data_IF_336947477923
#
_entry.id   IF_336947477923
#
_cell.length_a   1.000
_cell.length_b   1.000
_cell.length_c   1.000
_cell.angle_alpha   90.00
_cell.angle_beta   90.00
_cell.angle_gamma   90.00
#
_symmetry.space_group_name_H-M   'P 1'
#
loop_
_entity.id
_entity.type
_entity.pdbx_description
1 polymer ?
#
# COMPACT_ATOMS: atom_id res chain seq x y z
N UNK A 1 20.74 -4.26 21.54
CA UNK A 1 19.79 -5.27 21.30
C UNK A 1 18.23 -4.25 21.12
N UNK A 2 17.74 -3.90 22.48
CA UNK A 2 16.58 -3.35 22.71
C UNK A 2 15.62 -2.25 21.70
N UNK A 3 17.10 -1.57 21.15
CA UNK A 3 16.17 -0.66 19.98
C UNK A 3 15.71 -1.82 18.56
N UNK A 4 16.77 -2.92 18.42
CA UNK A 4 15.87 -3.95 17.36
C UNK A 4 15.42 -4.47 17.58
N UNK A 5 15.21 -4.85 19.13
CA UNK A 5 14.23 -5.59 19.23
C UNK A 5 12.57 -5.21 19.16
N UNK A 6 12.54 -3.86 19.08
CA UNK A 6 11.52 -2.90 19.21
C UNK A 6 11.38 -2.74 18.14
N UNK A 7 11.65 -2.29 17.12
CA UNK A 7 11.24 -2.56 15.57
C UNK A 7 11.67 -3.43 14.87
N UNK A 8 12.11 -4.70 15.21
CA UNK A 8 11.41 -6.24 14.88
C UNK A 8 10.05 -6.61 15.72
N UNK A 9 9.28 -6.09 16.74
CA UNK A 9 8.21 -6.02 17.03
C UNK A 9 7.41 -5.39 16.83
N UNK A 10 7.64 -4.23 16.31
CA UNK A 10 6.78 -2.80 15.95
C UNK A 10 6.15 -2.86 14.83
N UNK A 11 7.09 -3.64 13.72
CA UNK A 11 6.72 -3.37 11.80
C UNK A 11 5.85 -4.14 12.00
N UNK A 12 5.70 -5.66 12.27
CA UNK A 12 4.36 -6.30 12.00
C UNK A 12 3.06 -5.92 12.69
N UNK A 13 3.41 -4.92 13.09
CA UNK A 13 1.81 -4.20 13.54
C UNK A 13 1.17 -3.18 13.40
N UNK A 14 2.35 -2.70 12.13
CA UNK A 14 2.00 -1.28 10.96
C UNK A 14 0.83 -1.67 9.95
N UNK A 15 0.82 -2.73 10.28
CA UNK A 15 0.01 -3.13 8.75
C UNK A 15 0.63 -2.69 7.38
N UNK A 16 -0.08 -2.76 6.28
CA UNK A 16 0.46 -2.94 5.27
C UNK A 16 0.26 -1.29 4.56
N UNK A 17 -0.67 -0.72 5.25
CA UNK A 17 -0.79 0.64 4.91
C UNK A 17 0.25 2.04 4.74
N UNK A 18 1.44 1.85 4.91
CA UNK A 18 2.61 2.75 4.45
C UNK A 18 2.86 2.18 3.13
N UNK A 19 2.50 1.17 2.45
CA UNK A 19 2.99 0.09 1.57
C UNK A 19 4.48 -0.30 1.28
N UNK A 20 4.48 -1.53 1.80
CA UNK A 20 5.70 -1.90 1.80
C UNK A 20 6.26 -2.58 0.09
N UNK A 21 7.43 -2.34 -0.15
CA UNK A 21 8.76 -2.42 0.64
C UNK A 21 9.14 -0.48 0.77
N UNK A 22 9.12 0.31 1.61
CA UNK A 22 9.21 1.65 1.81
C UNK A 22 10.65 1.98 2.60
N UNK A 23 10.81 2.45 3.47
CA UNK A 23 11.53 3.38 4.18
C UNK A 23 11.28 3.26 5.51
N UNK A 24 12.30 3.28 6.40
CA UNK A 24 12.21 3.06 7.82
C UNK A 24 13.47 4.35 8.15
N UNK A 25 12.73 5.83 8.50
CA UNK A 25 13.69 6.87 9.26
C UNK A 25 13.20 6.54 11.41
N UNK A 26 14.37 6.28 11.49
CA UNK A 26 14.53 5.97 13.13
C UNK A 26 15.28 7.56 13.94
N UNK A 27 14.83 7.69 15.06
CA UNK A 27 15.61 8.46 15.69
C UNK A 27 15.23 8.13 16.77
N UNK A 28 17.26 8.24 17.73
CA UNK A 28 17.69 7.72 18.46
C UNK A 28 18.05 8.80 19.43
N UNK A 29 17.11 9.22 20.60
CA UNK A 29 18.13 10.13 22.12
C UNK A 29 17.64 11.12 22.13
N UNK A 30 17.85 12.52 22.73
CA UNK A 30 17.35 13.64 22.71
C UNK A 30 16.25 13.33 23.82
N UNK A 31 15.25 14.16 23.58
CA UNK A 31 13.85 14.31 24.04
C UNK A 31 13.02 13.64 23.38
N UNK A 32 11.64 13.07 23.60
CA UNK A 32 10.47 12.78 22.48
C UNK A 32 10.31 13.09 21.18
N UNK A 33 9.91 14.27 21.88
CA UNK A 33 9.63 15.70 20.41
C UNK A 33 11.26 15.39 19.46
N UNK A 34 12.45 15.41 19.77
CA UNK A 34 13.77 15.40 19.66
C UNK A 34 13.80 14.22 18.62
N UNK A 35 13.29 13.12 18.99
CA UNK A 35 13.47 11.79 18.55
C UNK A 35 12.76 11.38 17.15
N UNK A 36 11.54 12.19 17.12
CA UNK A 36 10.49 12.16 16.32
C UNK A 36 10.91 12.96 15.28
N UNK A 37 11.23 14.24 15.33
CA UNK A 37 11.94 14.92 14.09
C UNK A 37 13.47 13.99 13.72
N UNK A 38 14.54 13.90 14.36
CA UNK A 38 15.47 13.01 13.64
C UNK A 38 15.00 11.91 13.34
N UNK A 39 13.98 10.95 13.50
CA UNK A 39 13.55 9.97 12.49
C UNK A 39 13.21 10.58 11.19
N UNK A 40 12.13 11.64 11.36
CA UNK A 40 11.42 12.15 9.96
C UNK A 40 12.79 13.16 8.86
N UNK A 41 14.01 13.75 9.63
CA UNK A 41 14.73 14.71 9.02
C UNK A 41 15.98 13.17 7.97
N UNK A 42 15.77 11.55 8.68
CA UNK A 42 16.66 10.71 8.67
C UNK A 42 16.63 10.30 7.78
N UNK A 43 14.82 10.57 6.94
CA UNK A 43 14.81 9.94 5.47
C UNK A 43 15.12 10.97 4.90
N UNK A 44 15.67 11.91 4.80
CA UNK A 44 16.30 13.06 3.84
C UNK A 44 17.62 12.72 3.54
N UNK A 45 18.29 11.85 4.82
CA UNK A 45 19.95 11.69 4.12
C UNK A 45 20.11 11.12 3.08
N UNK A 46 21.21 11.57 2.03
CA UNK A 46 21.27 10.90 0.75
C UNK A 46 22.56 9.88 0.85
N UNK A 47 22.98 9.46 1.90
CA UNK A 47 23.61 7.65 1.75
C UNK A 47 22.47 7.13 1.65
N UNK A 48 22.38 6.16 0.86
CA UNK A 48 21.31 4.94 0.27
C UNK A 48 22.04 3.43 1.52
N UNK A 49 21.64 2.46 1.28
CA UNK A 49 22.36 1.14 2.01
C UNK A 49 23.02 0.15 1.35
N UNK A 50 22.88 0.43 -0.05
CA UNK A 50 23.38 0.16 -0.97
C UNK A 50 25.28 0.55 -1.30
N UNK A 51 25.35 1.81 -1.12
CA UNK A 51 26.80 2.36 -0.74
C UNK A 51 27.17 2.08 0.80
N UNK A 52 26.61 2.05 1.62
CA UNK A 52 26.57 1.91 2.84
C UNK A 52 27.14 0.47 2.85
N UNK A 53 26.64 -0.68 2.25
CA UNK A 53 26.94 -2.03 2.26
C UNK A 53 28.16 -2.27 1.44
N UNK A 54 28.33 -1.51 0.29
CA UNK A 54 29.87 -1.78 -0.40
C UNK A 54 30.91 -1.00 0.56
N UNK A 55 30.95 0.14 1.40
CA UNK A 55 31.97 0.65 1.84
C UNK A 55 32.17 0.00 3.49
N UNK A 56 31.38 -0.37 4.10
CA UNK A 56 30.97 -1.04 5.17
C UNK A 56 30.87 -0.14 6.34
N UNK A 57 30.39 -0.14 7.21
CA UNK A 57 29.67 0.82 8.18
C UNK A 57 30.74 1.63 9.26
N UNK A 58 30.73 2.67 9.70
CA UNK A 58 31.85 3.37 9.96
C UNK A 58 31.57 3.96 11.33
N UNK A 59 30.30 3.62 11.90
CA UNK A 59 30.09 3.65 13.37
C UNK A 59 29.12 2.71 13.57
N UNK A 60 28.67 3.29 14.70
CA UNK A 60 27.23 2.50 15.67
C UNK A 60 26.42 2.71 14.81
N UNK A 61 25.86 3.44 14.49
CA UNK A 61 24.13 3.96 13.39
C UNK A 61 24.28 3.22 12.33
N UNK A 62 25.35 3.17 11.54
CA UNK A 62 25.36 2.61 9.92
C UNK A 62 25.38 1.02 10.37
N UNK A 63 26.04 0.93 11.70
CA UNK A 63 25.68 -1.25 11.62
C UNK A 63 24.25 -0.96 12.34
N UNK A 64 23.83 -0.30 12.76
CA UNK A 64 22.38 -0.68 13.29
C UNK A 64 21.45 -0.47 11.96
N UNK A 65 21.73 0.53 11.10
CA UNK A 65 20.95 0.66 9.69
C UNK A 65 21.17 -0.92 9.23
N UNK A 66 22.07 -2.02 8.96
CA UNK A 66 22.25 -2.46 7.92
C UNK A 66 21.38 -3.89 9.32
N UNK A 67 21.76 -3.74 10.19
CA UNK A 67 21.40 -5.06 11.11
C UNK A 67 19.44 -4.90 11.12
N UNK A 68 18.92 -4.18 11.31
CA UNK A 68 17.64 -3.50 11.21
C UNK A 68 17.19 -3.90 9.97
N UNK A 69 17.93 -3.51 8.89
CA UNK A 69 17.50 -4.06 7.32
C UNK A 69 17.29 -5.54 6.84
N UNK A 70 17.72 -6.18 7.33
CA UNK A 70 18.46 -7.48 7.48
C UNK A 70 17.30 -8.56 8.29
N UNK A 71 17.03 -8.05 9.72
CA UNK A 71 16.36 -8.63 10.22
C UNK A 71 14.54 -8.19 9.93
N UNK A 72 14.40 -7.06 9.53
CA UNK A 72 12.66 -6.33 8.79
C UNK A 72 12.49 -7.27 7.78
N UNK A 73 13.67 -7.67 6.84
CA UNK A 73 13.51 -7.99 5.42
C UNK A 73 13.08 -9.74 5.74
N UNK A 74 13.85 -10.16 6.76
CA UNK A 74 13.80 -11.48 7.39
C UNK A 74 12.34 -11.98 7.76
N UNK A 75 11.50 -10.94 8.28
CA UNK A 75 10.33 -10.90 8.64
C UNK A 75 9.44 -11.39 7.64
N UNK A 76 9.40 -11.67 6.32
CA UNK A 76 8.78 -12.19 5.33
C UNK A 76 7.97 -11.08 5.07
N UNK A 77 7.82 -9.93 5.04
CA UNK A 77 5.90 -9.06 5.50
C UNK A 77 5.76 -9.17 3.50
N UNK A 78 7.20 -8.33 3.16
CA UNK A 78 7.24 -8.56 1.40
C UNK A 78 6.50 -6.91 0.83
N UNK A 79 6.44 -7.03 -0.38
CA UNK A 79 5.67 -5.85 -0.65
C UNK A 79 3.84 -5.57 -0.74
N UNK A 80 3.79 -4.86 -0.47
CA UNK A 80 1.98 -4.38 0.02
C UNK A 80 1.77 -5.59 0.80
N UNK A 81 2.72 -6.28 2.06
CA UNK A 81 2.29 -7.19 2.95
C UNK A 81 2.05 -8.25 2.58
N UNK A 82 1.87 -8.57 1.32
CA UNK A 82 1.47 -10.18 0.66
C UNK A 82 2.68 -11.33 0.58
N UNK A 83 3.94 -10.80 1.58
CA UNK A 83 5.00 -11.88 1.42
C UNK A 83 5.99 -11.02 0.58
N UNK A 84 7.30 -11.95 1.02
CA UNK A 84 8.59 -11.63 0.23
C UNK A 84 10.04 -11.16 0.88
N UNK A 85 10.50 -10.61 -0.25
CA UNK A 85 12.45 -11.10 0.63
C UNK A 85 12.49 -9.65 1.04
N UNK A 86 11.53 -8.58 0.43
CA UNK A 86 11.62 -7.09 0.43
C UNK A 86 10.60 -6.40 1.20
N UNK A 87 11.29 -5.76 2.89
CA UNK A 87 9.91 -5.41 3.46
C UNK A 87 10.09 -3.91 3.31
N UNK A 88 11.53 -3.72 3.43
CA UNK A 88 12.39 -2.18 3.27
C UNK A 88 13.13 -2.36 2.54
N UNK A 89 13.23 -1.16 1.71
CA UNK A 89 14.23 -0.41 0.99
C UNK A 89 15.51 0.02 1.35
N UNK A 90 15.38 0.54 2.32
CA UNK A 90 16.24 1.21 3.36
C UNK A 90 15.72 1.45 4.83
N UNK A 91 16.74 1.42 5.90
CA UNK A 91 16.82 1.96 6.90
C UNK A 91 17.58 3.00 7.30
N UNK A 92 16.64 4.12 7.82
CA UNK A 92 17.76 5.32 8.10
C UNK A 92 17.91 5.87 9.46
N UNK A 93 18.77 6.36 10.20
CA UNK A 93 18.90 6.49 11.61
C UNK A 93 19.66 8.23 12.14
N UNK A 94 19.25 8.50 12.73
CA UNK A 94 19.94 9.91 13.68
C UNK A 94 19.51 9.75 15.05
N UNK A 95 20.98 9.97 15.59
CA UNK A 95 20.92 10.13 17.06
C UNK A 95 21.56 11.40 17.77
N UNK A 96 20.89 11.53 18.78
CA UNK A 96 21.39 12.69 19.80
C UNK A 96 21.68 12.16 21.10
N UNK A 97 22.72 12.65 21.70
CA UNK A 97 22.64 12.69 23.16
C UNK A 97 21.73 12.64 24.07
N UNK A 98 21.33 12.09 25.19
CA UNK A 98 20.31 12.08 26.09
C UNK A 98 20.38 11.84 27.53
N UNK A 99 19.59 12.18 28.06
CA UNK A 99 19.99 11.81 29.29
C UNK A 99 19.97 10.06 29.90
N UNK A 100 20.78 10.14 30.83
CA UNK A 100 21.15 8.48 31.45
C UNK A 100 20.09 7.51 31.10
N UNK A 101 19.03 8.15 31.98
CA UNK A 101 18.07 7.87 32.45
C UNK A 101 17.35 7.62 31.71
N UNK A 102 16.95 8.04 30.34
CA UNK A 102 16.28 8.12 29.13
C UNK A 102 16.71 7.53 27.98
N UNK A 103 16.10 6.97 26.64
CA UNK A 103 16.07 6.36 25.82
C UNK A 103 15.03 6.67 24.49
N UNK A 104 14.65 8.09 24.37
CA UNK A 104 13.85 8.13 23.64
C UNK A 104 13.93 7.36 22.35
N UNK A 105 13.10 7.04 21.34
CA UNK A 105 13.08 5.90 20.24
C UNK A 105 11.75 6.52 19.17
N UNK A 106 11.95 7.02 18.16
CA UNK A 106 10.98 7.24 17.33
C UNK A 106 11.11 6.57 15.91
N UNK A 107 10.03 6.05 15.67
CA UNK A 107 10.42 5.35 14.34
C UNK A 107 8.97 6.23 12.84
N UNK A 108 9.18 6.29 11.94
CA UNK A 108 8.39 6.81 11.00
C UNK A 108 8.64 5.83 9.52
N UNK A 109 7.71 5.01 9.43
CA UNK A 109 7.43 4.29 8.11
C UNK A 109 6.92 5.12 6.95
N UNK A 110 7.82 4.97 5.89
CA UNK A 110 7.39 5.55 4.44
C UNK A 110 7.49 5.53 3.28
N UNK A 111 6.64 5.36 2.48
CA UNK A 111 6.33 5.38 1.05
C UNK A 111 7.47 5.44 0.16
N UNK A 112 7.81 3.93 -0.17
CA UNK A 112 8.77 4.80 -1.72
C UNK A 112 8.33 5.63 -2.76
N UNK A 113 6.96 5.37 -2.99
CA UNK A 113 6.51 7.20 -3.36
C UNK A 113 7.11 8.48 -3.16
N UNK A 114 7.25 8.72 -1.68
CA UNK A 114 7.86 9.77 -1.80
C UNK A 114 8.96 9.91 -2.47
N UNK A 115 9.01 11.95 -2.89
CA UNK A 115 9.79 12.52 -3.26
C UNK A 115 10.58 13.18 -2.45
N UNK A 116 11.92 13.87 -2.76
CA UNK A 116 12.46 15.23 -2.19
C UNK A 116 13.11 15.94 -2.82
N UNK A 117 13.13 16.91 -2.24
CA UNK A 117 13.65 18.08 -3.17
C UNK A 117 14.93 19.33 -2.12
N UNK A 118 15.58 19.86 -2.62
CA UNK A 118 16.47 20.27 -1.21
C UNK A 118 16.89 21.95 -2.32
N UNK A 119 16.42 22.55 -1.60
CA UNK A 119 16.92 23.66 -2.26
C UNK A 119 17.04 24.80 -0.89
N UNK A 120 18.24 25.81 -1.59
CA UNK A 120 18.19 27.52 -0.46
C UNK A 120 17.77 28.34 -0.95
N UNK A 121 16.39 28.69 -0.16
CA UNK A 121 15.96 29.98 -0.07
C UNK A 121 16.81 31.36 0.34
N UNK A 122 17.95 31.85 -0.44
CA UNK A 122 18.87 32.80 -0.22
C UNK A 122 18.54 34.42 -0.41
N UNK A 123 16.64 34.57 -1.05
CA UNK A 123 16.50 35.67 -2.06
C UNK A 123 17.13 36.06 -2.99
N UNK A 124 17.95 35.55 -4.00
CA UNK A 124 18.64 35.51 -5.37
C UNK A 124 17.33 35.31 -6.25
N UNK A 125 16.24 34.56 -6.09
CA UNK A 125 15.34 34.28 -6.82
C UNK A 125 14.56 33.08 -7.23
N UNK A 126 13.16 32.37 -7.79
CA UNK A 126 13.19 31.37 -7.54
C UNK A 126 13.96 30.58 -7.51
N UNK A 127 14.12 29.25 -6.61
CA UNK A 127 14.73 27.81 -6.43
C UNK A 127 14.39 27.26 -7.88
N UNK A 128 15.68 26.96 -8.46
CA UNK A 128 16.10 26.12 -9.32
C UNK A 128 15.99 24.11 -9.22
N UNK A 129 15.11 23.77 -9.32
CA UNK A 129 15.24 21.98 -8.86
C UNK A 129 15.47 21.37 -10.28
N UNK A 130 16.87 20.88 -10.30
CA UNK A 130 17.50 19.95 -11.70
C UNK A 130 15.93 18.64 -11.71
N UNK A 131 15.76 18.67 -12.48
CA UNK A 131 15.20 16.93 -13.13
C UNK A 131 15.57 15.87 -12.99
N UNK A 132 15.50 14.83 -12.23
CA UNK A 132 16.55 13.78 -11.96
C UNK A 132 16.63 13.16 -13.10
N UNK A 133 17.89 12.51 -13.47
CA UNK A 133 18.41 11.90 -15.22
C UNK A 133 17.40 10.87 -15.57
N UNK A 134 16.33 10.94 -16.24
CA UNK A 134 15.43 9.51 -16.48
C UNK A 134 16.72 8.25 -16.80
N UNK A 135 17.55 8.68 -17.56
CA UNK A 135 18.48 8.08 -18.09
C UNK A 135 19.21 7.24 -16.96
N UNK A 136 19.44 7.66 -15.80
CA UNK A 136 20.23 6.91 -14.54
C UNK A 136 19.23 5.54 -14.29
N UNK A 137 17.56 6.04 -14.42
CA UNK A 137 16.54 4.99 -14.23
C UNK A 137 16.56 3.77 -15.02
N UNK A 138 16.56 2.10 -14.73
CA UNK A 138 16.36 1.32 -15.98
C UNK A 138 15.13 1.36 -15.87
N UNK A 139 15.30 1.14 -17.96
CA UNK A 139 13.65 1.00 -18.50
C UNK A 139 13.25 -0.66 -17.75
N UNK A 140 11.98 -0.86 -16.85
CA UNK A 140 11.64 -2.07 -16.74
C UNK A 140 10.27 -2.14 -17.27
N UNK A 141 10.44 -3.20 -18.51
CA UNK A 141 9.60 -3.74 -19.41
C UNK A 141 8.66 -5.08 -18.25
N UNK A 142 7.56 -4.66 -17.57
CA UNK A 142 6.90 -5.42 -17.27
C UNK A 142 5.79 -7.01 -18.23
N UNK A 143 6.28 -7.68 -17.95
CA UNK A 143 5.73 -8.88 -18.94
C UNK A 143 4.31 -9.56 -18.47
N UNK A 144 3.48 -9.56 -18.58
CA UNK A 144 2.16 -10.43 -17.75
C UNK A 144 2.63 -11.54 -18.01
N UNK A 145 3.08 -12.66 -16.84
CA UNK A 145 3.72 -14.28 -16.69
C UNK A 145 2.16 -14.80 -17.67
N UNK A 146 2.78 -15.91 -18.37
CA UNK A 146 1.28 -16.75 -19.15
C UNK A 146 0.85 -17.43 -17.72
N UNK A 147 -0.80 -17.50 -18.73
CA UNK A 147 -1.20 -17.65 -17.24
C UNK A 147 -1.81 -17.24 -16.42
N UNK A 148 -1.55 -15.60 -16.50
CA UNK A 148 -2.22 -14.78 -15.28
C UNK A 148 -3.67 -14.81 -16.04
N UNK A 149 -4.62 -14.99 -14.71
CA UNK A 149 -6.04 -14.89 -15.43
C UNK A 149 -6.37 -13.35 -15.44
N UNK A 150 -7.72 -13.11 -16.49
CA UNK A 150 -7.82 -11.92 -17.31
C UNK A 150 -8.92 -12.13 -16.56
N UNK A 151 -10.08 -11.04 -16.32
CA UNK A 151 -11.18 -10.97 -15.78
C UNK A 151 -11.77 -9.60 -16.73
N UNK A 152 -13.33 -10.13 -16.99
CA UNK A 152 -13.58 -8.93 -17.52
C UNK A 152 -15.01 -8.42 -16.64
N UNK A 153 -14.85 -7.53 -16.08
CA UNK A 153 -15.33 -7.41 -14.94
C UNK A 153 -17.47 -6.82 -15.26
N UNK A 154 -17.75 -6.75 -16.63
CA UNK A 154 -18.43 -6.27 -17.36
C UNK A 154 -19.61 -7.81 -17.39
N UNK A 155 -19.16 -9.33 -17.03
CA UNK A 155 -19.07 -10.08 -17.29
C UNK A 155 -19.20 -11.42 -16.51
N UNK A 156 -18.20 -11.01 -15.30
CA UNK A 156 -17.85 -11.72 -14.68
C UNK A 156 -19.11 -12.15 -13.52
N UNK A 157 -19.23 -13.25 -13.20
CA UNK A 157 -19.91 -13.57 -12.14
C UNK A 157 -19.67 -14.00 -10.64
N UNK A 158 -20.72 -14.45 -9.87
CA UNK A 158 -20.94 -14.93 -8.42
C UNK A 158 -19.84 -15.98 -8.88
N UNK A 159 -20.00 -17.09 -9.05
CA UNK A 159 -19.41 -18.46 -9.95
C UNK A 159 -18.14 -18.28 -10.00
N UNK A 160 -17.72 -17.20 -10.62
CA UNK A 160 -16.55 -17.27 -11.74
C UNK A 160 -15.29 -16.69 -10.13
N UNK A 161 -15.91 -15.77 -9.39
CA UNK A 161 -15.04 -15.34 -8.09
C UNK A 161 -14.62 -16.87 -6.60
N UNK A 162 -15.98 -17.81 -7.06
CA UNK A 162 -15.28 -18.65 -6.13
C UNK A 162 -14.03 -19.65 -6.60
N UNK A 163 -13.65 -19.76 -7.51
CA UNK A 163 -12.49 -20.39 -8.40
C UNK A 163 -11.12 -19.31 -8.19
N UNK A 164 -11.29 -18.24 -7.94
CA UNK A 164 -9.83 -17.38 -6.83
C UNK A 164 -9.37 -17.40 -5.79
N UNK A 165 -8.08 -17.28 -5.57
CA UNK A 165 -7.57 -17.97 -4.83
C UNK A 165 -6.49 -16.73 -4.06
N UNK A 166 -6.72 -16.58 -2.50
CA UNK A 166 -5.82 -15.29 -2.33
C UNK A 166 -4.35 -15.50 -2.93
N UNK A 167 -3.35 -14.52 -2.47
CA UNK A 167 -2.09 -14.42 -3.47
C UNK A 167 -2.03 -14.07 -5.22
N UNK A 168 -3.20 -15.25 -5.61
CA UNK A 168 -3.37 -15.11 -7.11
C UNK A 168 -3.74 -13.12 -7.74
N UNK A 169 -2.42 -13.00 -8.66
CA UNK A 169 -2.69 -12.29 -9.68
C UNK A 169 -3.56 -11.86 -10.59
N UNK A 170 -4.56 -11.05 -11.00
CA UNK A 170 -5.72 -10.99 -11.57
C UNK A 170 -5.73 -9.73 -12.84
N UNK A 171 -5.78 -9.88 -13.75
CA UNK A 171 -5.35 -8.41 -14.98
C UNK A 171 -7.40 -7.85 -14.99
N UNK A 172 -7.55 -7.43 -14.52
CA UNK A 172 -8.95 -6.10 -14.40
C UNK A 172 -9.40 -5.62 -15.48
N UNK A 173 -10.50 -6.29 -16.75
CA UNK A 173 -10.66 -5.05 -17.76
C UNK A 173 -12.37 -4.62 -17.26
N UNK A 174 -12.74 -3.52 -18.08
CA UNK A 174 -14.24 -3.38 -18.10
C UNK A 174 -14.68 -2.52 -16.93
N UNK A 175 -15.83 -2.43 -16.71
CA UNK A 175 -15.82 -1.22 -15.75
C UNK A 175 -16.00 -1.64 -14.51
N UNK A 176 -15.64 -0.44 -13.55
CA UNK A 176 -15.86 -0.41 -11.80
C UNK A 176 -16.69 0.50 -11.29
N UNK A 177 -17.42 0.65 -10.46
CA UNK A 177 -17.49 2.07 -9.41
C UNK A 177 -16.06 2.82 -8.17
N UNK A 178 -16.22 3.39 -8.45
CA UNK A 178 -15.33 3.86 -7.58
C UNK A 178 -16.25 4.60 -5.98
N UNK A 179 -15.11 4.60 -4.76
CA UNK A 179 -15.90 5.24 -3.41
C UNK A 179 -15.00 4.84 -2.05
N UNK A 180 -14.72 5.98 -1.82
CA UNK A 180 -14.59 5.69 -0.22
C UNK A 180 -14.75 6.30 0.88
N UNK A 181 -14.21 7.06 2.04
CA UNK A 181 -15.07 7.65 2.79
C UNK A 181 -15.88 8.40 2.62
N UNK A 182 -16.10 9.48 2.27
CA UNK A 182 -17.50 10.19 1.90
C UNK A 182 -18.67 9.47 1.19
N UNK A 183 -18.20 8.42 0.33
CA UNK A 183 -19.13 7.78 -0.52
C UNK A 183 -19.76 7.06 0.17
N UNK A 184 -19.10 5.79 0.94
CA UNK A 184 -19.76 4.91 1.88
C UNK A 184 -20.44 5.62 2.63
N UNK A 185 -19.90 6.62 3.07
CA UNK A 185 -20.65 7.08 4.65
C UNK A 185 -22.03 7.44 4.11
N UNK A 186 -22.06 8.04 2.92
CA UNK A 186 -23.60 8.91 2.53
C UNK A 186 -24.08 7.23 2.23
N UNK A 187 -23.66 6.44 1.09
CA UNK A 187 -24.12 5.56 0.64
C UNK A 187 -25.27 4.77 1.93
N UNK A 188 -24.43 4.55 3.05
CA UNK A 188 -24.88 3.90 4.60
C UNK A 188 -26.01 4.84 5.02
N UNK A 189 -26.13 5.67 4.94
CA UNK A 189 -26.71 6.68 5.64
C UNK A 189 -28.16 6.47 5.17
N UNK A 190 -28.09 6.61 3.45
CA UNK A 190 -29.11 6.36 2.61
C UNK A 190 -29.87 4.40 3.03
N UNK A 191 -28.98 3.81 2.98
CA UNK A 191 -29.61 2.37 3.47
C UNK A 191 -30.01 2.65 4.70
N UNK A 192 -29.52 2.90 5.91
CA UNK A 192 -30.00 3.49 7.26
C UNK A 192 -31.71 4.39 7.24
N UNK A 193 -31.57 5.16 6.03
CA UNK A 193 -33.09 5.28 6.04
C UNK A 193 -33.82 4.69 5.03
N UNK A 194 -33.80 3.53 4.57
CA UNK A 194 -34.73 2.62 3.34
C UNK A 194 -34.63 4.00 2.35
N UNK A 195 -33.40 4.21 1.73
CA UNK A 195 -33.37 5.25 0.61
C UNK A 195 -32.90 4.23 -0.61
N UNK A 196 -33.46 4.59 -1.78
CA UNK A 196 -32.55 3.38 -2.85
C UNK A 196 -31.46 4.02 -2.68
N UNK A 197 -30.58 3.78 -3.45
CA UNK A 197 -29.07 3.80 -3.69
C UNK A 197 -28.85 4.77 -4.96
N UNK A 198 -28.51 5.98 -5.66
CA UNK A 198 -27.81 5.95 -7.04
C UNK A 198 -27.64 5.33 -7.89
N UNK A 199 -26.96 4.34 -7.41
CA UNK A 199 -25.97 3.43 -8.16
C UNK A 199 -26.25 2.06 -7.77
N UNK A 200 -26.19 1.36 -8.73
CA UNK A 200 -26.57 -0.51 -8.86
C UNK A 200 -24.93 -1.02 -8.61
N UNK A 201 -25.02 -1.85 -6.86
CA UNK A 201 -23.81 -2.26 -6.26
C UNK A 201 -23.64 -3.85 -6.64
N UNK A 202 -24.92 -4.36 -7.38
CA UNK A 202 -25.69 -5.53 -7.28
C UNK A 202 -24.13 -6.22 -8.18
N UNK A 203 -23.74 -7.32 -8.36
CA UNK A 203 -22.73 -7.91 -8.84
C UNK A 203 -21.47 -6.89 -9.70
N UNK A 204 -21.15 -6.36 -8.86
CA UNK A 204 -19.83 -5.04 -9.14
C UNK A 204 -19.15 -4.52 -8.49
N UNK A 205 -18.07 -4.16 -8.76
CA UNK A 205 -16.65 -3.95 -7.73
C UNK A 205 -17.01 -2.73 -7.85
N UNK A 206 -16.02 -2.42 -6.63
CA UNK A 206 -15.48 -1.04 -6.24
C UNK A 206 -14.28 -0.88 -5.83
N UNK A 207 -13.76 0.34 -6.24
CA UNK A 207 -12.30 0.53 -6.39
C UNK A 207 -12.23 1.81 -5.25
N UNK A 208 -11.59 2.01 -4.33
CA UNK A 208 -11.36 2.50 -3.15
C UNK A 208 -10.62 3.52 -3.18
N UNK A 209 -10.39 4.83 -4.20
CA UNK A 209 -9.93 5.41 -4.64
C UNK A 209 -10.83 6.88 -4.82
N UNK A 210 -10.04 8.23 -4.82
CA UNK A 210 -10.07 9.16 -4.77
C UNK A 210 -9.33 10.25 -6.17
N UNK A 211 -9.99 9.93 -7.33
CA UNK A 211 -8.81 10.12 -8.33
C UNK A 211 -8.78 11.93 -8.17
N UNK A 212 -7.17 11.79 -8.88
CA UNK A 212 -6.68 13.24 -8.99
C UNK A 212 -6.92 13.53 -10.20
N UNK A 213 -7.70 15.19 -10.07
CA UNK A 213 -8.27 15.83 -11.34
C UNK A 213 -6.84 15.86 -12.84
N UNK A 214 -7.68 15.21 -14.01
CA UNK A 214 -6.29 15.35 -14.67
C UNK A 214 -5.72 17.06 -15.39
N UNK A 215 -4.12 16.63 -15.20
CA UNK A 215 -3.50 17.89 -15.41
C UNK A 215 -3.21 18.22 -17.15
N UNK A 216 -3.16 16.99 -18.35
CA UNK A 216 -2.97 16.76 -19.43
C UNK A 216 -3.98 16.20 -20.12
N UNK A 217 -3.48 15.58 -21.04
CA UNK A 217 -4.32 14.39 -21.76
C UNK A 217 -4.58 13.26 -20.89
N UNK A 218 -4.61 12.82 -19.68
CA UNK A 218 -4.92 11.65 -19.33
C UNK A 218 -6.19 11.60 -18.92
N UNK A 219 -7.10 10.85 -18.81
CA UNK A 219 -8.63 10.61 -18.55
C UNK A 219 -8.82 10.81 -17.16
N UNK A 220 -8.03 11.02 -16.36
CA UNK A 220 -7.52 10.99 -14.84
C UNK A 220 -6.34 11.04 -14.53
N UNK A 221 -5.96 12.20 -13.41
CA UNK A 221 -4.63 12.27 -12.77
C UNK A 221 -4.44 10.87 -11.76
N UNK A 222 -3.51 11.10 -11.15
CA UNK A 222 -2.54 10.14 -9.89
C UNK A 222 -4.04 9.25 -9.03
N UNK A 223 -4.62 7.86 -9.72
CA UNK A 223 -6.04 7.13 -9.18
C UNK A 223 -5.18 6.24 -8.23
N UNK A 224 -4.57 6.42 -7.34
CA UNK A 224 -3.77 5.38 -6.29
C UNK A 224 -4.66 4.52 -5.24
N UNK A 225 -4.47 3.29 -4.68
CA UNK A 225 -5.66 2.93 -4.07
C UNK A 225 -5.38 3.47 -2.60
N UNK A 226 -6.89 3.58 -2.26
CA UNK A 226 -7.05 4.46 -0.52
C UNK A 226 -6.69 2.80 0.72
N UNK A 227 -6.28 3.03 1.80
CA UNK A 227 -6.09 1.62 2.73
C UNK A 227 -7.51 1.30 2.73
N UNK A 228 -7.75 -0.18 2.64
CA UNK A 228 -9.13 -0.77 2.84
C UNK A 228 -9.42 -0.57 3.87
N UNK A 229 -8.87 -1.07 5.24
CA UNK A 229 -9.11 -0.80 6.72
C UNK A 229 -10.29 0.31 7.06
N UNK A 230 -10.14 0.98 6.54
CA UNK A 230 -11.26 2.06 6.93
C UNK A 230 -12.59 1.97 6.28
N UNK A 231 -12.65 1.60 5.44
CA UNK A 231 -13.95 1.01 4.91
C UNK A 231 -14.35 -0.20 5.49
N UNK A 232 -13.77 -0.86 6.47
CA UNK A 232 -14.18 -2.06 6.95
C UNK A 232 -15.44 -1.86 7.96
N UNK A 233 -15.47 -0.70 8.73
CA UNK A 233 -16.84 -0.72 9.41
C UNK A 233 -18.28 -0.42 8.42
N UNK A 234 -18.17 0.02 7.44
CA UNK A 234 -19.12 0.29 6.27
C UNK A 234 -19.44 -1.33 5.33
N UNK A 235 -18.21 -2.21 5.09
CA UNK A 235 -18.17 -3.42 4.77
C UNK A 235 -19.61 -4.76 4.80
N UNK A 236 -19.91 -4.82 6.08
CA UNK A 236 -20.80 -5.56 6.07
C UNK A 236 -22.20 -5.40 5.68
N UNK A 237 -22.59 -4.03 6.52
CA UNK A 237 -23.83 -3.71 5.97
C UNK A 237 -23.37 -3.40 4.18
N UNK A 238 -23.22 -2.92 3.79
CA UNK A 238 -22.78 -2.90 2.24
C UNK A 238 -22.79 -4.22 1.38
N UNK A 239 -22.18 -4.70 2.11
CA UNK A 239 -22.49 -6.65 1.31
C UNK A 239 -23.93 -7.06 1.38
N UNK A 240 -24.64 -6.80 2.77
CA UNK A 240 -25.36 -7.49 3.13
C UNK A 240 -26.67 -6.97 2.53
N UNK A 241 -26.88 -5.74 1.89
CA UNK A 241 -27.99 -4.34 1.38
C UNK A 241 -27.47 -4.81 0.01
N UNK A 242 -26.69 -4.56 -0.55
CA UNK A 242 -26.65 -4.62 -2.09
C UNK A 242 -26.02 -5.62 -3.01
N UNK A 243 -25.50 -6.52 -2.23
CA UNK A 243 -24.93 -7.68 -3.01
C UNK A 243 -23.48 -7.51 -3.81
N UNK A 244 -22.88 -6.43 -3.39
CA UNK A 244 -21.33 -6.37 -4.11
C UNK A 244 -20.67 -6.99 -3.78
N UNK A 245 -20.11 -7.26 -5.26
CA UNK A 245 -19.29 -8.89 -5.28
C UNK A 245 -17.92 -8.55 -4.68
N UNK A 246 -16.86 -7.25 -5.28
CA UNK A 246 -15.51 -7.40 -5.14
C UNK A 246 -15.54 -5.78 -5.05
N UNK A 247 -14.26 -5.86 -3.67
CA UNK A 247 -14.05 -4.61 -3.31
C UNK A 247 -12.18 -4.37 -3.64
N UNK A 248 -11.71 -3.16 -4.28
CA UNK A 248 -10.27 -3.05 -4.56
C UNK A 248 -9.74 -1.81 -3.58
N UNK A 249 -8.81 -2.13 -2.81
CA UNK A 249 -8.15 -1.10 -2.28
C UNK A 249 -6.50 -1.27 -1.87
N UNK A 250 -5.93 -0.80 -1.19
CA UNK A 250 -5.21 -0.97 -0.24
C UNK A 250 -4.54 -1.63 0.75
N UNK A 251 -3.59 -2.16 1.70
CA UNK A 251 -3.29 -2.46 2.49
C UNK A 251 -4.39 -3.82 3.02
N UNK A 252 -4.46 -4.43 3.96
CA UNK A 252 -5.03 -5.37 4.67
C UNK A 252 -6.28 -5.35 5.08
N UNK A 253 -7.35 -6.16 5.46
CA UNK A 253 -8.82 -5.61 6.08
C UNK A 253 -9.17 -6.80 7.50
N UNK A 254 -9.75 -6.02 8.35
CA UNK A 254 -9.54 -6.44 9.79
C UNK A 254 -10.82 -7.49 9.58
N UNK A 255 -10.88 -8.53 10.97
CA UNK A 255 -11.56 -9.57 11.30
C UNK A 255 -12.94 -9.64 10.60
N UNK A 256 -13.48 -8.34 10.82
CA UNK A 256 -14.84 -8.36 10.89
C UNK A 256 -15.76 -8.18 9.31
N UNK A 257 -14.61 -7.52 8.23
CA UNK A 257 -14.57 -7.30 6.78
C UNK A 257 -14.24 -8.75 6.02
N UNK A 258 -13.21 -9.60 6.62
CA UNK A 258 -12.63 -10.99 6.28
C UNK A 258 -13.81 -11.64 6.63
N UNK A 259 -14.73 -12.01 7.46
CA UNK A 259 -15.90 -12.21 8.20
C UNK A 259 -16.93 -12.27 7.11
N UNK A 260 -17.22 -10.77 6.95
CA UNK A 260 -18.41 -10.54 5.70
C UNK A 260 -18.13 -10.68 4.55
N UNK A 261 -16.55 -10.55 4.24
CA UNK A 261 -16.35 -11.22 2.62
C UNK A 261 -16.59 -12.70 2.48
N UNK A 262 -16.50 -13.41 3.47
CA UNK A 262 -16.56 -14.75 3.13
C UNK A 262 -18.24 -15.40 3.31
N UNK A 263 -19.11 -14.50 4.21
CA UNK A 263 -20.41 -14.70 4.12
C UNK A 263 -21.39 -14.63 2.65
N UNK A 264 -20.85 -13.44 2.23
CA UNK A 264 -21.42 -13.29 1.52
C UNK A 264 -21.07 -13.26 -0.17
N UNK A 265 -19.50 -14.42 -0.02
CA UNK A 265 -18.78 -14.92 -1.22
C UNK A 265 -18.07 -13.74 -2.12
N UNK A 266 -18.03 -12.84 -1.47
CA UNK A 266 -17.33 -11.50 -2.19
C UNK A 266 -15.37 -11.20 -2.13
N UNK A 267 -15.12 -10.85 -2.80
CA UNK A 267 -13.76 -11.00 -3.00
C UNK A 267 -13.14 -9.43 -2.44
N UNK A 268 -12.11 -9.05 -2.03
CA UNK A 268 -11.24 -8.26 -1.99
C UNK A 268 -9.94 -8.37 -2.32
N UNK A 269 -9.77 -7.27 -3.63
CA UNK A 269 -8.66 -7.50 -4.09
C UNK A 269 -7.89 -6.28 -4.04
N UNK A 270 -6.41 -6.38 -3.93
CA UNK A 270 -5.37 -5.28 -3.55
C UNK A 270 -4.91 -4.65 -5.00
N UNK A 271 -4.78 -3.26 -5.26
CA UNK A 271 -3.93 -2.93 -5.84
C UNK A 271 -2.73 -2.13 -5.13
N UNK A 272 -1.35 -2.04 -6.25
CA UNK A 272 -0.28 -1.60 -5.36
C UNK A 272 -0.46 -0.26 -4.98
N UNK A 273 -0.16 -0.13 -3.82
CA UNK A 273 0.08 1.33 -3.23
C UNK A 273 1.43 1.72 -3.79
N UNK A 274 1.47 3.27 -3.56
CA UNK A 274 2.47 3.93 -4.29
C UNK A 274 2.76 3.96 -5.70
N UNK A 275 1.73 3.26 -6.30
CA UNK A 275 1.94 3.07 -7.90
C UNK A 275 0.92 4.08 -8.41
N UNK A 276 0.77 5.27 -7.76
CA UNK A 276 -0.95 5.74 -8.92
C UNK A 276 -0.63 6.76 -9.81
N UNK A 277 0.21 6.22 -10.47
CA UNK A 277 0.42 7.36 -11.85
C UNK A 277 0.32 5.83 -12.49
N UNK A 278 0.99 4.79 -12.23
CA UNK A 278 0.89 3.60 -13.24
C UNK A 278 -0.83 2.97 -12.98
N UNK A 279 -1.30 2.78 -12.14
CA UNK A 279 -2.54 2.57 -12.07
C UNK A 279 -3.28 3.14 -12.86
N UNK A 280 -3.38 5.15 -12.85
CA UNK A 280 -3.76 5.49 -13.84
C UNK A 280 -4.40 5.50 -15.20
N UNK A 281 -3.17 5.00 -15.69
CA UNK A 281 -2.83 4.57 -16.74
C UNK A 281 -3.41 3.36 -17.50
N UNK A 282 -3.91 2.18 -16.47
CA UNK A 282 -4.91 1.58 -16.98
C UNK A 282 -7.01 1.84 -17.00
N UNK A 283 -7.13 2.79 -16.38
CA UNK A 283 -8.05 3.43 -16.69
C UNK A 283 -8.18 4.35 -17.84
N UNK A 284 -9.31 4.20 -18.86
CA UNK A 284 -9.41 4.56 -20.03
C UNK A 284 -10.43 5.33 -20.47
N UNK A 285 -11.56 5.66 -19.38
CA UNK A 285 -12.45 5.79 -19.08
C UNK A 285 -13.29 6.51 -17.56
N UNK A 286 -13.38 7.42 -17.38
CA UNK A 286 -14.09 8.01 -15.70
C UNK A 286 -15.49 9.05 -16.54
N UNK A 287 -16.15 8.56 -15.70
CA UNK A 287 -17.57 9.40 -15.35
C UNK A 287 -18.28 9.36 -14.41
N UNK A 288 -18.45 10.85 -13.91
CA UNK A 288 -19.08 11.02 -12.29
C UNK A 288 -20.20 10.17 -12.59
N UNK A 289 -21.08 9.30 -11.29
CA UNK A 289 -22.18 8.65 -11.57
C UNK A 289 -23.12 9.04 -10.53
N UNK A 290 -22.50 9.59 -9.19
CA UNK A 290 -23.20 10.49 -8.02
C UNK A 290 -22.32 10.72 -7.38
N UNK A 291 -23.46 11.85 -6.42
CA UNK A 291 -22.64 12.46 -5.31
C UNK A 291 -21.51 13.20 -5.85
N UNK A 292 -22.01 14.21 -6.98
CA UNK A 292 -20.60 15.14 -7.54
C UNK A 292 -19.94 16.27 -6.59
N UNK A 293 -20.86 16.51 -5.61
CA UNK A 293 -20.59 17.48 -4.73
C UNK A 293 -19.66 17.25 -3.62
N UNK A 294 -18.69 15.55 -3.87
CA UNK A 294 -17.86 15.35 -2.83
C UNK A 294 -16.63 15.16 -3.45
N UNK A 295 -16.96 15.67 -5.17
CA UNK A 295 -15.73 16.12 -5.85
C UNK A 295 -15.02 15.07 -6.31
N UNK A 296 -13.50 14.64 -5.52
CA UNK A 296 -12.44 13.71 -5.88
C UNK A 296 -13.24 12.47 -4.89
N UNK A 297 -14.27 12.32 -3.78
CA UNK A 297 -14.86 11.51 -3.15
C UNK A 297 -16.30 11.04 -3.92
N UNK A 298 -16.85 11.25 -5.18
CA UNK A 298 -17.79 11.12 -5.98
C UNK A 298 -17.46 9.90 -6.33
N UNK A 299 -18.81 9.33 -6.38
CA UNK A 299 -18.78 7.95 -7.02
C UNK A 299 -18.20 8.01 -8.74
N UNK A 300 -17.53 7.42 -9.01
CA UNK A 300 -17.21 7.31 -10.50
C UNK A 300 -17.55 6.05 -11.19
N UNK A 301 -17.71 6.19 -12.52
CA UNK A 301 -17.59 4.83 -13.17
C UNK A 301 -16.35 4.59 -13.83
N UNK A 302 -15.05 3.83 -13.37
CA UNK A 302 -14.31 3.89 -14.75
C UNK A 302 -14.46 2.28 -15.51
N UNK A 303 -14.06 2.58 -16.39
CA UNK A 303 -13.95 1.78 -17.43
C UNK A 303 -11.59 1.53 -17.73
N UNK A 304 -12.05 0.18 -17.66
CA UNK A 304 -10.41 -0.48 -17.27
C UNK A 304 -9.65 -0.80 -18.14
N UNK A 305 -8.63 -1.42 -18.66
CA UNK A 305 -7.60 -2.09 -19.27
C UNK A 305 -6.88 -2.78 -18.63
N UNK A 306 -7.04 -3.90 -18.06
CA UNK A 306 -5.49 -5.13 -18.00
C UNK A 306 -4.84 -3.94 -16.63
N UNK A 307 -5.92 -3.72 -15.50
CA UNK A 307 -5.62 -3.24 -14.25
C UNK A 307 -4.95 -4.21 -13.39
N UNK A 308 -3.26 -4.50 -12.55
CA UNK A 308 -3.09 -5.22 -12.14
C UNK A 308 -3.52 -5.34 -10.75
N UNK A 309 -3.98 -6.46 -9.72
CA UNK A 309 -4.57 -6.67 -9.01
C UNK A 309 -4.44 -8.17 -8.76
N UNK A 310 -4.26 -8.24 -6.90
CA UNK A 310 -3.54 -9.47 -6.19
C UNK A 310 -5.21 -9.59 -5.68
N UNK A 311 -5.51 -10.87 -5.58
CA UNK A 311 -6.82 -11.58 -4.67
C UNK A 311 -5.93 -11.51 -3.05
N UNK A 312 -6.11 -10.52 -2.31
CA UNK A 312 -6.10 -10.31 -1.06
C UNK A 312 -7.11 -11.02 -0.24
N UNK A 313 -7.96 -10.86 -0.02
CA UNK A 313 -8.86 -12.58 0.42
C UNK A 313 -10.06 -12.45 -0.47
N UNK A 314 -9.85 -14.07 -0.12
CA UNK A 314 -10.96 -14.58 -1.41
C UNK A 314 -12.18 -15.19 -0.84
N UNK A 315 -12.79 -15.92 -1.28
CA UNK A 315 -14.28 -16.25 -1.11
C UNK A 315 -14.33 -17.41 -0.45
N UNK A 316 -13.00 -17.20 0.77
CA UNK A 316 -13.05 -18.28 1.84
C UNK A 316 -13.03 -17.83 3.29
N UNK A 317 -12.50 -16.25 3.03
CA UNK A 317 -11.81 -15.77 4.08
C UNK A 317 -10.41 -15.86 4.16
N UNK A 318 -9.92 -16.52 3.32
CA UNK A 318 -8.10 -16.78 3.35
C UNK A 318 -7.99 -15.40 2.85
N UNK A 319 -7.01 -14.87 3.56
CA UNK A 319 -6.01 -13.38 3.47
C UNK A 319 -4.67 -13.58 3.23
N UNK A 320 -4.31 -13.07 2.30
CA UNK A 320 -3.26 -13.26 1.25
C UNK A 320 -1.60 -12.32 2.43
N UNK A 321 -2.60 -11.50 3.11
CA UNK A 321 -1.74 -10.46 4.32
C UNK A 321 -1.69 -11.19 5.42
N UNK A 322 -1.99 -12.24 5.50
CA UNK A 322 -1.67 -13.13 6.99
C UNK A 322 -0.68 -14.65 6.53
N UNK A 323 -1.44 -15.12 5.47
CA UNK A 323 -0.33 -16.58 4.53
C UNK A 323 0.71 -15.71 4.11
N UNK A 324 0.76 -15.27 3.42
CA UNK A 324 2.16 -14.85 2.57
C UNK A 324 3.54 -14.64 3.45
N UNK A 325 3.07 -13.56 4.51
CA UNK A 325 4.20 -13.45 5.41
C UNK A 325 4.59 -14.19 6.21
N UNK A 326 3.78 -15.44 6.56
CA UNK A 326 4.01 -16.87 7.45
C UNK A 326 5.12 -17.42 6.05
N UNK A 327 4.30 -18.05 4.73
CA UNK A 327 5.03 -18.65 3.73
C UNK A 327 6.66 -18.39 3.50
N UNK A 328 6.74 -17.03 3.72
CA UNK A 328 7.78 -16.07 3.55
C UNK A 328 8.80 -16.59 4.52
N UNK A 329 8.29 -16.39 5.52
CA UNK A 329 9.28 -16.34 6.82
C UNK A 329 9.93 -17.44 6.94
N UNK A 330 9.14 -18.84 6.46
CA UNK A 330 9.32 -20.17 6.66
C UNK A 330 10.63 -20.07 5.38
N UNK A 331 10.59 -19.66 3.99
CA UNK A 331 11.58 -19.93 2.77
C UNK A 331 12.82 -19.57 3.34
N UNK A 332 12.31 -18.52 3.92
CA UNK A 332 14.01 -17.52 4.49
C UNK A 332 14.72 -18.44 5.36
N UNK A 333 13.86 -18.64 6.17
CA UNK A 333 14.97 -19.25 7.02
C UNK A 333 15.56 -20.54 6.58
N UNK A 334 14.90 -21.31 5.49
CA UNK A 334 15.37 -22.52 4.87
C UNK A 334 16.48 -22.29 3.74
N UNK A 335 16.55 -21.07 3.45
CA UNK A 335 17.42 -20.23 2.81
C UNK A 335 19.03 -20.36 3.87
N UNK A 336 18.52 -19.34 4.55
CA UNK A 336 19.49 -19.27 5.59
C UNK A 336 19.86 -20.30 6.16
N UNK A 337 19.50 -21.78 6.13
CA UNK A 337 19.97 -22.79 6.78
C UNK A 337 20.99 -23.43 6.14
N UNK A 338 20.46 -23.23 4.91
CA UNK A 338 21.36 -23.96 3.86
C UNK A 338 22.72 -23.09 3.42
N UNK A 339 22.83 -21.67 3.77
CA UNK A 339 23.88 -21.02 3.41
C UNK A 339 24.98 -21.71 5.08
N UNK A 340 24.92 -22.01 6.00
CA UNK A 340 25.25 -22.00 7.66
C UNK A 340 25.92 -23.42 6.94
N UNK A 341 25.54 -24.34 6.45
CA UNK A 341 25.95 -25.65 5.92
C UNK A 341 27.22 -25.50 4.97
#
# INVERSE_FOLDING_TARGET
DSIVDWVIKTVPTMGAGWCPPGMLGIGIGGTAEKAAVLAKESLMDSIDIHELRARGPQNRVEELRLEIMDKVNALGIGAQGLGGLTTVLDVKIKDYPTHAASLPVCMIPNCAATRHAHFVLDGSGPAVLEAPPMDAYPEITWEVGDGVRRVNLDTVTPEDVLSWKSGETVLLSGKMLTGRDAAHKRMVDMLNKGEQLPVDLKGRFIYYVGPVDPVRDEVVGPAGPTTATRMDKFTRQILDQTGLLGMIGKSERGPIAIEAIKDHKAVYLMAVGGAAYLVAQAIKKADVLAFPELGMEAIYEFEVKDMPVTVAVDTTGESAHITGPQIWQKKIAESLAVEIK
#
